data_IF_800842561240
#
_entry.id   IF_800842561240
#
_cell.length_a   1.000
_cell.length_b   1.000
_cell.length_c   1.000
_cell.angle_alpha   90.00
_cell.angle_beta   90.00
_cell.angle_gamma   90.00
#
_symmetry.space_group_name_H-M   'P 1'
#
loop_
_entity.id
_entity.type
_entity.pdbx_description
1 polymer ?
#
# COMPACT_ATOMS: atom_id res chain seq x y z
N UNK A 1 -81.77 -128.46 -49.53
CA UNK A 1 -81.63 -128.51 -48.09
C UNK A 1 -80.07 -128.71 -47.91
N UNK A 2 -78.97 -128.07 -47.58
CA UNK A 2 -78.07 -127.77 -46.90
C UNK A 2 -77.92 -126.80 -45.76
N UNK A 3 -77.66 -126.62 -44.79
CA UNK A 3 -77.63 -125.19 -43.77
C UNK A 3 -77.15 -124.16 -43.62
N UNK A 4 -77.09 -123.31 -43.34
CA UNK A 4 -76.57 -122.46 -43.31
C UNK A 4 -75.85 -122.42 -41.65
N UNK A 5 -74.80 -121.75 -41.56
CA UNK A 5 -74.12 -121.56 -40.16
C UNK A 5 -73.66 -120.21 -40.03
N UNK A 6 -74.31 -119.26 -39.24
CA UNK A 6 -73.91 -117.76 -38.83
C UNK A 6 -72.53 -117.60 -38.14
N UNK A 7 -72.19 -117.27 -39.08
CA UNK A 7 -70.82 -116.12 -37.97
C UNK A 7 -70.76 -115.38 -37.16
N UNK A 8 -70.52 -115.97 -35.76
CA UNK A 8 -70.45 -115.17 -34.59
C UNK A 8 -70.04 -113.84 -34.38
N UNK A 9 -70.43 -112.78 -34.64
CA UNK A 9 -69.76 -111.37 -34.37
C UNK A 9 -69.11 -111.12 -32.91
N UNK A 10 -67.92 -111.22 -32.60
CA UNK A 10 -67.38 -110.92 -31.60
C UNK A 10 -67.52 -109.94 -31.09
N UNK A 11 -68.28 -109.58 -29.58
CA UNK A 11 -68.43 -108.11 -28.98
C UNK A 11 -67.07 -107.76 -28.58
N UNK A 12 -66.16 -106.68 -29.14
CA UNK A 12 -65.15 -106.52 -28.59
C UNK A 12 -65.57 -105.59 -27.87
N UNK A 13 -65.12 -106.06 -26.25
CA UNK A 13 -65.56 -105.38 -24.95
C UNK A 13 -64.80 -103.90 -25.48
N UNK A 14 -65.28 -102.95 -24.99
CA UNK A 14 -64.88 -101.23 -24.83
C UNK A 14 -63.58 -101.58 -23.93
N UNK A 15 -62.07 -101.02 -25.15
CA UNK A 15 -60.89 -101.04 -24.44
C UNK A 15 -61.14 -99.24 -22.86
N UNK A 16 -60.87 -99.26 -21.71
CA UNK A 16 -61.21 -98.52 -20.62
C UNK A 16 -59.47 -97.81 -20.48
N UNK A 17 -59.39 -96.44 -20.67
CA UNK A 17 -57.81 -96.03 -20.46
C UNK A 17 -58.05 -95.16 -19.09
N UNK A 18 -57.01 -95.70 -18.11
CA UNK A 18 -56.53 -94.98 -17.19
C UNK A 18 -56.26 -93.19 -17.49
N UNK A 19 -57.21 -92.66 -17.48
CA UNK A 19 -57.09 -90.83 -17.56
C UNK A 19 -55.64 -90.34 -16.77
N UNK A 20 -55.19 -90.82 -15.53
CA UNK A 20 -54.17 -90.63 -14.97
C UNK A 20 -52.19 -90.80 -15.98
N UNK A 21 -52.66 -92.56 -16.07
CA UNK A 21 -51.13 -93.00 -16.84
C UNK A 21 -51.44 -93.62 -18.25
N UNK A 22 -52.69 -93.40 -18.75
CA UNK A 22 -53.51 -93.49 -20.36
C UNK A 22 -52.87 -95.14 -20.38
N UNK A 23 -52.48 -95.96 -19.46
CA UNK A 23 -52.82 -97.43 -19.42
C UNK A 23 -54.16 -98.18 -20.15
N UNK A 24 -54.45 -98.64 -20.81
CA UNK A 24 -54.89 -99.37 -21.47
C UNK A 24 -55.81 -100.36 -20.76
N UNK A 25 -56.61 -100.74 -20.17
CA UNK A 25 -57.35 -101.61 -19.69
C UNK A 25 -58.53 -102.51 -20.28
N UNK A 26 -58.14 -103.69 -20.64
CA UNK A 26 -58.88 -104.71 -21.38
C UNK A 26 -59.90 -105.67 -20.74
N UNK A 27 -60.62 -105.21 -19.92
CA UNK A 27 -61.67 -105.51 -18.91
C UNK A 27 -61.88 -104.29 -18.19
N UNK A 28 -63.14 -104.02 -17.91
CA UNK A 28 -64.44 -103.21 -17.47
C UNK A 28 -64.07 -102.94 -15.71
N UNK A 29 -63.49 -104.53 -15.31
CA UNK A 29 -62.97 -105.13 -13.93
C UNK A 29 -62.04 -103.80 -13.16
N UNK A 30 -61.45 -103.67 -13.91
CA UNK A 30 -59.78 -102.49 -13.73
C UNK A 30 -59.47 -101.59 -13.63
N UNK A 31 -60.71 -100.49 -14.37
CA UNK A 31 -60.70 -99.23 -14.42
C UNK A 31 -61.45 -98.74 -13.40
N UNK A 32 -61.80 -98.20 -12.57
CA UNK A 32 -62.23 -96.94 -11.34
C UNK A 32 -62.89 -95.84 -11.90
N UNK A 33 -64.25 -95.56 -12.03
CA UNK A 33 -64.62 -94.39 -11.88
C UNK A 33 -64.50 -93.04 -10.95
N UNK A 34 -64.15 -92.41 -11.00
CA UNK A 34 -63.78 -91.13 -10.04
C UNK A 34 -64.90 -90.87 -10.19
N UNK A 35 -65.82 -90.28 -8.71
CA UNK A 35 -67.31 -89.69 -8.08
C UNK A 35 -67.08 -88.34 -8.20
N UNK A 36 -65.62 -87.49 -9.01
CA UNK A 36 -65.54 -85.87 -8.53
C UNK A 36 -65.16 -85.49 -10.11
N UNK A 37 -65.18 -86.37 -11.50
CA UNK A 37 -65.00 -85.54 -12.69
C UNK A 37 -65.08 -86.85 -13.22
N UNK A 38 -65.65 -88.67 -12.92
CA UNK A 38 -66.40 -89.02 -13.67
C UNK A 38 -65.17 -89.24 -14.94
N UNK A 39 -64.18 -89.75 -14.37
CA UNK A 39 -62.77 -90.20 -15.33
C UNK A 39 -62.40 -91.34 -14.44
N UNK A 40 -62.28 -92.36 -15.37
CA UNK A 40 -61.47 -93.53 -15.35
C UNK A 40 -59.96 -93.77 -14.84
N UNK A 41 -59.79 -94.09 -13.45
CA UNK A 41 -58.66 -94.71 -13.03
C UNK A 41 -58.22 -95.72 -12.44
N UNK A 42 -56.77 -95.81 -13.17
CA UNK A 42 -56.28 -97.74 -12.52
C UNK A 42 -56.89 -97.71 -10.63
N UNK A 43 -56.70 -99.24 -10.55
CA UNK A 43 -56.46 -99.04 -9.23
C UNK A 43 -55.22 -98.25 -8.62
N UNK A 44 -54.13 -98.04 -9.08
CA UNK A 44 -52.91 -97.64 -8.73
C UNK A 44 -53.28 -95.81 -8.93
N UNK A 45 -53.95 -95.54 -9.38
CA UNK A 45 -54.03 -94.26 -9.53
C UNK A 45 -55.95 -93.80 -8.75
N UNK A 46 -56.29 -94.69 -7.86
CA UNK A 46 -57.72 -94.58 -7.06
C UNK A 46 -57.56 -94.76 -5.55
N UNK A 47 -58.07 -93.81 -4.96
CA UNK A 47 -57.95 -94.06 -3.75
C UNK A 47 -59.45 -94.13 -3.28
N UNK A 48 -59.61 -95.20 -2.23
CA UNK A 48 -61.00 -95.64 -1.73
C UNK A 48 -61.31 -93.99 -0.72
N UNK A 49 -62.48 -93.58 -0.18
CA UNK A 49 -62.59 -93.02 1.11
C UNK A 49 -64.47 -93.50 1.32
N UNK A 50 -64.34 -94.07 2.13
CA UNK A 50 -66.08 -95.03 2.21
C UNK A 50 -66.27 -95.85 1.17
N UNK A 51 -67.31 -95.55 0.62
CA UNK A 51 -67.64 -96.27 -0.94
C UNK A 51 -67.46 -95.94 -1.67
N UNK A 52 -66.74 -94.74 -1.49
CA UNK A 52 -66.85 -93.71 -2.92
C UNK A 52 -65.35 -93.88 -3.61
N UNK A 53 -64.88 -93.89 -4.63
CA UNK A 53 -63.58 -94.01 -5.14
C UNK A 53 -63.21 -92.20 -6.35
N UNK A 54 -62.29 -91.87 -5.72
CA UNK A 54 -61.39 -90.69 -6.33
C UNK A 54 -60.07 -91.15 -6.82
N UNK A 55 -60.15 -90.20 -7.68
CA UNK A 55 -58.65 -90.35 -8.93
C UNK A 55 -57.85 -89.52 -7.94
N UNK A 56 -56.58 -89.92 -7.92
CA UNK A 56 -55.11 -89.05 -7.78
C UNK A 56 -55.05 -87.80 -7.67
N UNK A 57 -55.74 -87.60 -8.84
CA UNK A 57 -55.67 -85.93 -9.56
C UNK A 57 -56.72 -85.24 -8.47
N UNK A 58 -57.70 -85.47 -8.75
CA UNK A 58 -58.99 -85.46 -7.53
C UNK A 58 -58.65 -84.62 -6.26
N UNK A 59 -58.16 -85.76 -5.59
CA UNK A 59 -57.89 -85.55 -4.12
C UNK A 59 -56.59 -84.25 -4.05
N UNK A 60 -55.62 -84.66 -5.11
CA UNK A 60 -54.53 -83.53 -4.83
C UNK A 60 -55.12 -81.75 -4.91
N UNK A 61 -55.98 -81.87 -5.97
CA UNK A 61 -56.91 -80.86 -6.46
C UNK A 61 -57.71 -80.24 -4.99
N UNK A 62 -58.45 -81.25 -4.48
CA UNK A 62 -59.05 -81.18 -3.33
C UNK A 62 -57.79 -80.31 -2.12
N UNK A 63 -56.57 -81.03 -1.92
CA UNK A 63 -55.71 -80.68 -0.92
C UNK A 63 -55.37 -79.66 -1.09
N UNK A 64 -54.97 -79.41 -2.33
CA UNK A 64 -54.28 -77.99 -3.14
C UNK A 64 -55.75 -77.15 -2.42
N UNK A 65 -56.75 -76.88 -2.99
CA UNK A 65 -58.06 -75.68 -2.26
C UNK A 65 -57.77 -75.57 -1.03
N UNK A 66 -57.98 -76.50 -0.19
CA UNK A 66 -58.35 -76.85 1.03
C UNK A 66 -57.05 -75.74 1.26
N UNK A 67 -56.07 -75.86 1.76
CA UNK A 67 -54.30 -75.36 1.79
C UNK A 67 -54.40 -74.12 1.22
N UNK A 68 -54.46 -73.63 -0.25
CA UNK A 68 -54.73 -72.05 -0.42
C UNK A 68 -55.99 -71.83 -0.15
N UNK A 69 -57.09 -72.34 0.25
CA UNK A 69 -57.98 -71.29 1.64
C UNK A 69 -57.41 -71.04 2.99
N UNK A 70 -57.17 -72.51 3.13
CA UNK A 70 -56.73 -72.08 4.41
C UNK A 70 -55.57 -70.83 4.56
N UNK A 71 -54.69 -70.46 3.68
CA UNK A 71 -53.53 -69.43 3.69
C UNK A 71 -53.76 -68.25 2.93
N UNK A 72 -54.83 -68.28 2.26
CA UNK A 72 -55.57 -66.78 1.39
C UNK A 72 -55.76 -65.57 2.00
N UNK A 73 -55.83 -65.49 3.52
CA UNK A 73 -55.69 -64.35 4.53
C UNK A 73 -54.19 -63.97 4.13
N UNK A 74 -53.47 -64.99 4.73
CA UNK A 74 -51.91 -64.40 4.78
C UNK A 74 -51.28 -64.31 3.58
N UNK A 75 -51.54 -64.94 2.47
CA UNK A 75 -51.24 -65.00 0.96
C UNK A 75 -51.54 -63.43 0.84
N UNK A 76 -52.74 -62.99 0.85
CA UNK A 76 -53.70 -61.56 0.55
C UNK A 76 -52.67 -60.12 1.58
N UNK A 77 -52.65 -60.84 2.67
CA UNK A 77 -51.29 -59.40 3.74
C UNK A 77 -50.57 -59.70 3.13
N UNK A 78 -49.58 -60.71 3.02
CA UNK A 78 -47.98 -60.53 2.69
C UNK A 78 -47.81 -59.68 1.25
N UNK A 79 -49.73 -59.96 0.13
CA UNK A 79 -49.28 -58.93 -0.98
C UNK A 79 -49.52 -57.85 -0.82
N UNK A 80 -50.06 -57.28 0.56
CA UNK A 80 -50.05 -55.95 0.63
C UNK A 80 -48.78 -55.19 1.39
N UNK A 81 -48.27 -56.33 2.14
CA UNK A 81 -46.89 -55.46 2.84
C UNK A 81 -46.21 -55.66 2.05
N UNK A 82 -45.88 -56.38 0.27
CA UNK A 82 -45.26 -56.32 -0.57
C UNK A 82 -45.33 -54.84 -1.28
N UNK A 83 -46.09 -54.92 -1.66
CA UNK A 83 -46.75 -53.58 -2.04
C UNK A 83 -46.16 -52.04 -1.06
N UNK A 84 -47.23 -51.83 -0.25
CA UNK A 84 -46.27 -51.05 0.61
C UNK A 84 -44.90 -50.88 0.67
N UNK A 85 -44.41 -52.10 0.69
CA UNK A 85 -42.63 -52.17 0.86
C UNK A 85 -41.96 -51.52 -0.91
N UNK A 86 -42.83 -52.05 -1.81
CA UNK A 86 -42.39 -51.84 -3.00
C UNK A 86 -42.91 -49.91 -3.22
N UNK A 87 -43.85 -49.42 -2.81
CA UNK A 87 -44.13 -48.36 -2.91
C UNK A 87 -43.10 -47.26 -1.67
N UNK A 88 -42.78 -47.95 -1.05
CA UNK A 88 -41.77 -47.12 -0.03
C UNK A 88 -40.29 -47.09 -0.56
N UNK A 89 -40.21 -47.94 -1.13
CA UNK A 89 -38.81 -47.92 -1.90
C UNK A 89 -38.81 -47.14 -3.32
N UNK A 90 -39.92 -47.32 -3.52
CA UNK A 90 -39.67 -46.05 -5.07
C UNK A 90 -40.00 -44.89 -4.52
N UNK A 91 -40.27 -44.45 -3.43
CA UNK A 91 -40.46 -43.29 -2.73
C UNK A 91 -39.19 -42.73 -1.76
N UNK A 92 -38.32 -43.78 -1.74
CA UNK A 92 -36.91 -43.94 -1.23
C UNK A 92 -35.95 -42.96 -1.89
N UNK A 93 -36.10 -43.64 -3.13
CA UNK A 93 -35.49 -43.81 -4.60
C UNK A 93 -35.74 -42.28 -4.83
N UNK A 94 -36.84 -41.88 -5.27
CA UNK A 94 -37.05 -40.29 -5.63
C UNK A 94 -36.05 -39.27 -4.86
N UNK A 95 -36.72 -39.89 -3.45
CA UNK A 95 -36.05 -39.05 -2.19
C UNK A 95 -34.35 -38.65 -2.62
N UNK A 96 -33.68 -40.01 -2.69
CA UNK A 96 -32.20 -40.10 -2.57
C UNK A 96 -31.59 -38.90 -3.86
N UNK A 97 -32.94 -39.28 -5.15
CA UNK A 97 -32.31 -38.62 -6.49
C UNK A 97 -32.62 -37.05 -6.55
N UNK A 98 -33.66 -36.65 -5.72
CA UNK A 98 -33.66 -35.34 -5.41
C UNK A 98 -32.74 -34.59 -4.37
N UNK A 99 -32.27 -35.51 -3.66
CA UNK A 99 -30.96 -35.00 -2.23
C UNK A 99 -29.61 -34.85 -3.41
N UNK A 100 -29.52 -36.19 -3.95
CA UNK A 100 -28.04 -36.27 -5.02
C UNK A 100 -28.45 -34.69 -5.59
N UNK A 101 -29.24 -34.37 -6.18
CA UNK A 101 -29.42 -33.37 -7.13
C UNK A 101 -29.15 -32.27 -6.69
N UNK A 102 -29.65 -31.52 -5.46
CA UNK A 102 -29.69 -30.49 -4.38
C UNK A 102 -28.13 -30.31 -4.01
N UNK A 103 -27.49 -31.67 -3.76
CA UNK A 103 -26.15 -31.80 -3.80
C UNK A 103 -25.30 -31.17 -4.18
N UNK A 104 -25.21 -31.65 -6.04
CA UNK A 104 -24.38 -31.68 -6.52
C UNK A 104 -24.84 -29.73 -7.60
N UNK A 105 -25.56 -29.64 -6.94
CA UNK A 105 -26.27 -27.40 -7.33
C UNK A 105 -25.54 -26.81 -6.53
N UNK A 106 -25.41 -27.72 -4.77
CA UNK A 106 -24.50 -26.58 -4.04
C UNK A 106 -23.33 -26.97 -3.85
N UNK A 107 -22.35 -28.21 -4.53
CA UNK A 107 -21.09 -28.33 -4.57
C UNK A 107 -21.08 -27.25 -5.53
N UNK A 108 -21.46 -27.45 -6.75
CA UNK A 108 -21.05 -26.33 -7.96
C UNK A 108 -20.93 -24.73 -7.35
N UNK A 109 -22.42 -24.55 -6.89
CA UNK A 109 -22.22 -23.08 -5.91
C UNK A 109 -21.08 -22.62 -5.44
N UNK A 110 -20.82 -23.99 -4.48
CA UNK A 110 -19.45 -23.78 -3.46
C UNK A 110 -18.33 -23.25 -4.52
N UNK A 111 -18.44 -24.43 -5.24
CA UNK A 111 -17.13 -24.22 -6.16
C UNK A 111 -17.04 -22.77 -6.98
N UNK A 112 -17.79 -22.01 -7.66
CA UNK A 112 -18.02 -21.22 -8.32
C UNK A 112 -17.53 -19.47 -7.03
N UNK A 113 -18.60 -19.82 -5.87
CA UNK A 113 -17.95 -18.85 -4.99
C UNK A 113 -16.68 -18.61 -4.50
N UNK A 114 -15.89 -20.36 -4.17
CA UNK A 114 -14.47 -20.40 -4.19
C UNK A 114 -14.06 -19.46 -5.06
N UNK A 115 -13.88 -19.95 -6.04
CA UNK A 115 -13.50 -19.30 -7.46
C UNK A 115 -13.30 -17.47 -7.60
N UNK A 116 -14.24 -17.32 -7.41
CA UNK A 116 -14.58 -15.55 -7.14
C UNK A 116 -14.27 -15.10 -5.78
N UNK A 117 -14.09 -15.58 -4.89
CA UNK A 117 -13.62 -15.07 -3.59
C UNK A 117 -11.69 -14.97 -3.76
N UNK A 118 -11.19 -16.27 -4.19
CA UNK A 118 -9.80 -16.21 -4.81
C UNK A 118 -9.63 -15.19 -5.51
N UNK A 119 -10.03 -15.05 -6.80
CA UNK A 119 -10.02 -13.63 -7.31
C UNK A 119 -10.10 -12.57 -6.54
N UNK A 120 -11.02 -12.23 -5.34
CA UNK A 120 -10.93 -11.34 -4.93
C UNK A 120 -9.31 -11.06 -3.68
N UNK A 121 -9.00 -12.33 -3.23
CA UNK A 121 -8.20 -12.30 -2.38
C UNK A 121 -7.00 -12.09 -3.24
N UNK A 122 -6.79 -12.31 -4.35
CA UNK A 122 -5.56 -11.89 -5.47
C UNK A 122 -5.55 -10.71 -5.87
N UNK A 123 -6.77 -10.42 -6.74
CA UNK A 123 -6.68 -8.70 -6.45
C UNK A 123 -6.56 -8.05 -5.17
N UNK A 124 -6.51 -8.04 -4.14
CA UNK A 124 -6.08 -7.31 -2.96
C UNK A 124 -4.65 -7.75 -2.55
N UNK A 125 -4.40 -8.89 -2.65
CA UNK A 125 -2.80 -9.07 -2.71
C UNK A 125 -2.06 -7.94 -3.55
N UNK A 126 -2.54 -8.19 -4.59
CA UNK A 126 -1.86 -6.88 -5.57
C UNK A 126 -2.00 -5.54 -5.07
N UNK A 127 -3.03 -5.39 -4.54
CA UNK A 127 -3.25 -3.83 -4.11
C UNK A 127 -2.39 -3.72 -3.04
N UNK A 128 -2.27 -4.74 -1.88
CA UNK A 128 -1.30 -4.54 -0.91
C UNK A 128 0.14 -4.37 -1.50
N UNK A 129 0.36 -5.27 -2.22
CA UNK A 129 1.71 -5.28 -2.54
C UNK A 129 1.89 -3.81 -3.43
N UNK A 130 1.16 -3.39 -4.18
CA UNK A 130 1.42 -2.23 -5.08
C UNK A 130 1.65 -0.63 -3.82
N UNK A 131 0.90 -0.86 -2.83
CA UNK A 131 0.87 0.01 -1.75
C UNK A 131 1.86 -0.01 -1.36
N UNK A 132 2.82 -1.04 -1.16
CA UNK A 132 4.06 -1.50 -0.15
C UNK A 132 4.94 -0.97 -0.85
N UNK A 133 5.29 -0.95 -2.18
CA UNK A 133 6.63 -0.84 -3.21
C UNK A 133 6.32 1.11 -3.08
N UNK A 134 4.95 1.56 -3.58
CA UNK A 134 4.77 2.93 -2.85
C UNK A 134 4.91 3.89 -1.83
N UNK A 135 4.72 2.82 -0.43
CA UNK A 135 5.18 3.38 0.43
C UNK A 135 6.41 3.87 0.91
N UNK A 136 7.57 2.33 0.22
CA UNK A 136 8.53 2.28 0.26
C UNK A 136 9.52 3.60 -0.63
N UNK A 137 9.44 3.69 -1.56
CA UNK A 137 9.22 4.67 -2.48
C UNK A 137 8.90 6.08 -1.56
N UNK A 138 8.08 6.38 -1.54
CA UNK A 138 7.90 7.48 -0.63
C UNK A 138 8.86 8.09 0.65
N UNK A 139 9.34 6.69 1.04
CA UNK A 139 10.09 6.80 2.57
C UNK A 139 11.68 6.76 2.00
N UNK A 140 12.08 6.81 0.68
CA UNK A 140 13.07 6.76 0.16
C UNK A 140 13.09 8.47 -0.30
N UNK A 141 12.13 9.19 -0.99
CA UNK A 141 11.88 10.54 -1.08
C UNK A 141 12.35 11.27 0.24
N UNK A 142 11.36 10.78 1.09
CA UNK A 142 11.43 11.39 2.31
C UNK A 142 12.81 11.28 3.01
N UNK A 143 13.56 10.28 2.90
CA UNK A 143 15.34 10.45 3.20
C UNK A 143 15.93 11.19 2.35
N UNK A 144 15.62 11.37 1.38
CA UNK A 144 16.64 12.36 0.30
C UNK A 144 16.20 13.92 0.74
N UNK A 145 14.93 14.11 0.66
CA UNK A 145 14.82 15.70 1.39
C UNK A 145 14.67 15.75 3.04
N UNK A 146 15.23 15.06 3.57
CA UNK A 146 15.54 15.35 4.81
C UNK A 146 17.06 15.39 4.63
N UNK A 147 18.10 14.75 3.87
CA UNK A 147 19.76 15.31 3.56
C UNK A 147 19.64 16.61 2.82
N UNK A 148 18.61 16.77 1.81
CA UNK A 148 18.81 18.04 0.90
C UNK A 148 18.65 19.61 2.09
N UNK A 149 17.57 18.96 3.12
CA UNK A 149 17.45 20.05 4.24
C UNK A 149 18.53 20.14 5.27
N UNK A 150 19.62 18.77 5.53
CA UNK A 150 20.37 19.17 6.21
C UNK A 150 21.39 19.90 5.48
N UNK A 151 22.13 19.88 4.23
CA UNK A 151 22.55 20.44 3.13
C UNK A 151 22.27 22.37 3.29
N UNK A 152 21.51 21.94 3.22
CA UNK A 152 20.08 23.54 3.27
C UNK A 152 20.55 24.42 4.11
N UNK A 153 20.16 24.07 5.61
CA UNK A 153 20.96 24.15 6.90
C UNK A 153 22.66 25.00 6.87
N UNK A 154 22.82 23.62 6.65
CA UNK A 154 24.60 23.97 6.85
C UNK A 154 25.11 25.10 6.27
N UNK A 155 24.33 25.08 4.65
CA UNK A 155 25.10 26.29 3.81
C UNK A 155 24.41 27.76 4.24
N UNK A 156 23.26 27.42 4.68
CA UNK A 156 22.38 28.91 5.63
C UNK A 156 23.17 29.06 6.86
N UNK A 157 23.72 28.36 7.70
CA UNK A 157 25.04 28.53 8.95
C UNK A 157 26.24 29.16 8.39
N UNK A 158 26.87 28.61 6.89
CA UNK A 158 27.58 29.11 6.87
C UNK A 158 27.95 30.98 6.43
N UNK A 159 26.91 31.04 5.24
CA UNK A 159 26.08 32.17 5.42
C UNK A 159 25.92 33.10 6.13
N UNK A 160 25.61 32.83 7.28
CA UNK A 160 25.69 33.44 8.24
C UNK A 160 26.75 34.10 9.05
N UNK A 161 27.69 32.96 9.47
CA UNK A 161 28.66 32.98 9.87
C UNK A 161 29.72 34.42 8.77
N UNK A 162 29.49 34.59 7.16
CA UNK A 162 30.20 35.07 6.22
C UNK A 162 29.65 36.42 6.80
N UNK A 163 28.59 36.35 7.01
CA UNK A 163 27.53 37.99 7.06
C UNK A 163 28.24 38.46 8.12
N UNK A 164 27.95 37.46 9.34
CA UNK A 164 28.61 38.02 11.03
C UNK A 164 29.83 38.74 10.84
N UNK A 165 31.01 38.08 9.79
CA UNK A 165 32.37 38.31 9.75
C UNK A 165 32.29 39.57 8.78
N UNK A 166 31.45 39.73 8.03
CA UNK A 166 31.89 40.54 7.13
C UNK A 166 30.91 42.41 8.11
N UNK A 167 29.79 41.85 8.72
CA UNK A 167 29.76 42.74 9.77
C UNK A 167 30.97 43.55 10.77
N UNK A 168 31.20 42.65 11.12
CA UNK A 168 32.63 42.73 12.58
C UNK A 168 33.22 43.59 11.44
N UNK A 169 33.60 42.75 10.48
CA UNK A 169 35.06 43.98 9.57
C UNK A 169 34.60 45.13 9.58
N UNK A 170 33.63 45.38 9.09
CA UNK A 170 32.65 46.88 8.20
C UNK A 170 32.66 47.67 9.70
N UNK A 171 32.38 47.31 10.47
CA UNK A 171 32.43 47.89 12.40
C UNK A 171 33.62 48.07 12.34
N UNK A 172 34.66 47.35 12.60
CA UNK A 172 35.99 47.64 12.88
C UNK A 172 36.41 49.27 11.98
N UNK A 173 36.44 49.06 10.32
CA UNK A 173 36.53 50.07 9.43
C UNK A 173 35.88 51.34 9.63
N UNK A 174 34.74 51.08 10.13
CA UNK A 174 34.22 52.34 10.90
C UNK A 174 34.70 53.05 11.97
N UNK A 175 35.53 52.15 12.62
CA UNK A 175 35.94 52.98 14.27
C UNK A 175 37.29 52.89 13.54
N UNK A 176 37.88 52.50 13.26
CA UNK A 176 39.16 53.13 12.35
C UNK A 176 39.01 54.60 11.62
N UNK A 177 38.07 54.43 11.08
CA UNK A 177 37.65 55.67 10.14
C UNK A 177 37.38 56.91 11.12
N UNK A 178 36.91 56.39 12.41
CA UNK A 178 36.33 57.99 13.49
C UNK A 178 37.59 58.17 13.95
N UNK A 179 39.16 57.59 14.06
CA UNK A 179 39.98 58.02 14.52
C UNK A 179 40.87 58.56 13.68
N UNK A 180 40.69 58.12 12.39
CA UNK A 180 41.26 59.16 11.19
C UNK A 180 40.64 60.56 10.97
N UNK A 181 39.67 60.53 11.49
CA UNK A 181 38.70 61.60 11.18
C UNK A 181 39.14 62.52 12.43
N UNK A 182 39.56 61.82 13.44
CA UNK A 182 39.51 62.78 14.74
C UNK A 182 41.05 63.58 14.52
N UNK A 183 42.18 62.78 14.02
CA UNK A 183 43.70 63.26 13.65
C UNK A 183 43.49 63.76 12.13
N UNK A 184 42.85 63.66 11.52
CA UNK A 184 43.03 64.83 10.31
C UNK A 184 42.54 66.44 11.04
N UNK A 185 41.20 66.62 12.03
CA UNK A 185 40.96 67.62 12.58
C UNK A 185 42.11 67.69 13.87
N UNK A 186 42.72 66.65 14.27
CA UNK A 186 43.95 67.97 14.84
C UNK A 186 44.87 68.05 14.31
N UNK A 187 45.44 67.53 13.30
CA UNK A 187 46.57 67.94 12.14
C UNK A 187 45.73 68.87 11.44
N UNK A 188 44.56 69.50 11.43
CA UNK A 188 44.13 70.67 11.00
C UNK A 188 44.37 72.26 11.85
N UNK A 189 44.07 71.48 12.80
CA UNK A 189 44.44 72.67 13.85
C UNK A 189 45.29 73.17 14.25
N UNK A 190 46.58 71.76 14.18
CA UNK A 190 48.12 72.39 14.05
C UNK A 190 48.84 73.03 13.09
N UNK A 191 48.17 72.78 11.43
CA UNK A 191 48.36 73.25 10.87
C UNK A 191 48.40 74.34 10.72
N UNK A 192 46.97 74.96 11.10
CA UNK A 192 46.11 76.37 11.84
C UNK A 192 47.20 77.13 12.79
N UNK A 193 47.58 76.67 13.50
CA UNK A 193 48.46 76.92 14.67
C UNK A 193 49.57 77.37 14.04
N UNK A 194 50.35 76.20 13.34
CA UNK A 194 51.45 76.88 12.60
C UNK A 194 51.43 77.96 11.74
N UNK A 195 50.39 78.00 10.61
CA UNK A 195 50.26 79.00 9.66
C UNK A 195 50.08 80.51 10.45
N UNK A 196 49.27 80.57 11.57
CA UNK A 196 49.28 81.61 12.54
C UNK A 196 50.63 82.10 13.15
N UNK A 197 51.33 80.92 13.50
CA UNK A 197 52.57 81.28 13.98
C UNK A 197 53.63 82.37 13.17
N UNK A 198 53.56 81.46 11.77
CA UNK A 198 54.12 81.99 10.36
C UNK A 198 53.59 83.77 10.12
N UNK A 199 52.58 83.50 10.34
CA UNK A 199 51.86 84.49 10.40
C UNK A 199 52.31 85.96 10.86
N UNK A 200 52.59 85.92 11.95
CA UNK A 200 52.73 86.25 12.90
C UNK A 200 54.30 86.99 13.07
N UNK A 201 55.29 85.79 12.34
CA UNK A 201 56.71 86.40 12.24
C UNK A 201 57.49 86.57 11.05
N UNK A 202 56.20 86.36 9.80
CA UNK A 202 56.81 86.91 9.15
C UNK A 202 57.50 88.31 8.56
N UNK A 203 56.05 89.19 9.46
CA UNK A 203 56.50 90.54 9.11
C UNK A 203 57.98 91.01 9.75
N UNK A 204 58.14 90.68 10.49
CA UNK A 204 59.56 90.66 12.10
C UNK A 204 60.76 90.07 10.81
N UNK A 205 60.44 88.63 10.18
CA UNK A 205 61.55 88.53 9.19
C UNK A 205 61.61 89.28 8.31
N UNK A 206 60.93 89.83 7.86
CA UNK A 206 60.97 90.89 6.63
C UNK A 206 61.75 91.94 6.87
N UNK A 207 61.13 92.51 8.16
CA UNK A 207 62.48 93.62 8.89
C UNK A 207 63.86 93.08 8.72
N UNK A 208 63.31 92.24 9.78
CA UNK A 208 65.05 91.99 9.83
C UNK A 208 66.08 91.04 8.76
N UNK A 209 65.41 91.07 7.38
CA UNK A 209 66.04 90.74 6.26
C UNK A 209 66.13 92.17 5.42
N UNK A 210 65.55 93.06 5.87
CA UNK A 210 65.66 94.11 4.83
C UNK A 210 67.28 94.58 4.67
N UNK A 211 67.76 94.71 3.56
CA UNK A 211 69.35 94.57 3.36
C UNK A 211 69.48 96.45 3.61
N UNK A 212 68.98 96.94 2.98
CA UNK A 212 68.96 98.73 3.12
C UNK A 212 69.06 99.27 4.73
N UNK A 213 69.98 99.53 5.25
CA UNK A 213 70.31 100.16 6.40
C UNK A 213 69.36 101.09 6.55
N UNK A 214 69.14 102.20 5.79
CA UNK A 214 68.09 103.20 6.47
C UNK A 214 66.86 102.75 6.07
N UNK A 215 66.30 101.87 5.17
CA UNK A 215 64.27 101.22 5.44
C UNK A 215 64.69 100.39 6.26
N UNK A 216 65.60 99.97 7.04
CA UNK A 216 65.59 98.77 7.99
C UNK A 216 65.11 99.57 9.61
N UNK A 217 66.11 100.68 9.51
CA UNK A 217 65.84 102.06 10.68
C UNK A 217 64.45 102.96 10.45
N UNK A 218 63.91 103.32 9.39
CA UNK A 218 62.60 104.08 9.20
C UNK A 218 61.63 102.53 9.79
N UNK A 219 61.50 101.65 9.16
CA UNK A 219 60.85 100.78 9.18
C UNK A 219 60.29 100.44 10.64
N UNK A 220 61.66 100.08 11.11
CA UNK A 220 61.12 99.71 12.56
C UNK A 220 61.22 100.44 13.39
N UNK A 221 61.36 102.11 13.26
CA UNK A 221 60.92 103.12 14.25
C UNK A 221 59.46 103.31 13.72
N UNK A 222 59.08 103.56 12.90
CA UNK A 222 57.45 103.34 12.60
C UNK A 222 56.68 102.23 12.79
N UNK A 223 57.21 101.29 13.21
CA UNK A 223 56.56 100.26 14.02
C UNK A 223 56.98 99.82 15.05
N UNK A 224 57.61 100.33 15.31
CA UNK A 224 58.15 100.36 17.60
C UNK A 224 57.41 100.08 18.36
N UNK A 225 56.24 100.57 18.12
CA UNK A 225 55.11 100.74 19.63
C UNK A 225 54.10 98.89 19.00
N UNK A 226 54.48 98.53 18.19
CA UNK A 226 53.64 97.55 17.62
C UNK A 226 54.68 96.14 17.47
N UNK A 227 56.12 96.29 17.86
CA UNK A 227 56.88 95.34 18.24
C UNK A 227 56.98 95.24 19.57
N UNK A 228 56.91 96.19 19.90
CA UNK A 228 56.69 96.25 21.69
C UNK A 228 55.76 95.43 22.19
N UNK A 229 54.46 95.95 21.58
CA UNK A 229 53.53 95.08 21.85
C UNK A 229 53.12 93.50 21.60
N UNK A 230 54.02 93.03 20.48
CA UNK A 230 54.10 92.15 19.76
C UNK A 230 55.09 90.83 21.03
N UNK A 231 56.17 91.60 21.25
CA UNK A 231 56.84 90.89 22.04
C UNK A 231 56.44 90.52 23.47
N UNK A 232 55.17 91.41 23.55
CA UNK A 232 54.66 91.11 25.04
C UNK A 232 53.36 89.92 25.07
N UNK A 233 52.81 89.87 24.05
CA UNK A 233 52.14 88.87 24.02
C UNK A 233 52.17 87.65 22.67
N UNK A 234 53.45 87.61 22.05
CA UNK A 234 53.97 86.57 21.76
C UNK A 234 54.65 85.22 22.38
N UNK A 235 54.28 84.39 22.01
CA UNK A 235 54.98 82.82 22.34
C UNK A 235 56.57 82.79 21.25
N UNK A 236 56.63 83.71 20.65
CA UNK A 236 57.90 83.29 19.38
C UNK A 236 59.07 84.58 19.38
N UNK A 237 58.73 84.83 20.56
CA UNK A 237 59.65 86.26 21.68
C UNK A 237 61.14 86.43 20.62
N UNK A 238 61.59 85.66 20.91
CA UNK A 238 63.10 85.38 20.19
C UNK A 238 63.65 85.80 18.96
N UNK A 239 62.43 85.70 18.32
CA UNK A 239 62.97 86.44 16.66
C UNK A 239 62.22 87.90 16.36
N UNK A 240 61.31 88.53 17.57
CA UNK A 240 60.81 89.39 17.51
C UNK A 240 61.56 90.18 18.54
N UNK A 241 62.51 89.63 19.25
CA UNK A 241 63.58 90.61 19.69
C UNK A 241 64.68 90.41 19.18
N UNK A 242 65.11 89.56 18.27
CA UNK A 242 66.13 89.64 17.43
C UNK A 242 65.98 91.33 16.52
N UNK A 243 64.77 91.73 16.66
CA UNK A 243 64.51 92.94 15.50
C UNK A 243 64.66 94.13 16.60
N UNK A 244 64.54 93.75 17.81
CA UNK A 244 64.39 94.99 18.51
C UNK A 244 65.66 95.05 19.15
N UNK A 245 66.69 93.92 19.61
CA UNK A 245 68.44 94.22 20.01
C UNK A 245 69.10 94.18 18.83
N UNK A 246 68.70 94.06 17.45
CA UNK A 246 70.00 93.77 16.33
C UNK A 246 69.83 95.22 16.69
N UNK A 247 71.63 96.03 16.60
CA UNK A 247 72.45 97.09 16.09
C UNK A 247 72.80 96.62 14.94
N UNK A 248 72.20 96.59 13.68
CA UNK A 248 72.49 96.73 12.26
C UNK A 248 74.13 98.02 12.46
N UNK A 249 75.22 97.57 12.33
CA UNK A 249 76.39 98.45 13.16
C UNK A 249 76.21 99.17 11.51
N UNK A 250 76.80 100.41 11.51
CA UNK A 250 76.95 101.06 10.16
C UNK A 250 78.01 100.80 9.69
N UNK A 251 77.84 99.68 9.09
CA UNK A 251 79.05 99.94 7.74
C UNK A 251 78.51 101.16 6.35
N UNK A 252 79.35 102.28 6.78
CA UNK A 252 80.31 103.32 5.74
C UNK A 252 79.18 103.16 4.52
N UNK A 253 77.92 104.98 4.94
CA UNK A 253 77.09 106.06 4.08
C UNK A 253 76.82 105.40 2.32
N UNK A 254 77.65 104.09 1.62
CA UNK A 254 77.35 104.54 0.35
C UNK A 254 76.66 102.98 -0.09
N UNK A 255 76.09 102.16 0.42
CA UNK A 255 74.74 101.19 0.14
C UNK A 255 73.51 101.85 -0.70
N UNK A 256 73.77 101.92 -2.05
CA UNK A 256 72.63 102.61 -2.45
C UNK A 256 71.33 102.05 -2.12
N UNK A 257 70.36 102.68 -1.62
CA UNK A 257 68.74 102.36 -1.86
C UNK A 257 68.36 102.09 -3.17
N UNK A 258 68.34 100.90 -3.16
CA UNK A 258 67.70 100.59 -4.54
C UNK A 258 66.34 99.72 -4.59
N UNK A 259 65.60 100.95 -3.32
CA UNK A 259 64.56 100.97 -2.74
C UNK A 259 63.34 101.81 -3.81
N UNK A 260 63.12 100.64 -5.05
CA UNK A 260 61.99 101.12 -6.06
C UNK A 260 61.03 100.67 -5.10
N UNK A 261 59.78 101.98 -5.26
CA UNK A 261 58.38 101.35 -5.08
C UNK A 261 58.18 101.27 -6.40
N UNK A 262 57.97 100.46 -6.87
CA UNK A 262 56.58 99.97 -7.55
C UNK A 262 55.59 98.98 -7.10
#
# INVERSE_FOLDING_TARGET
>A
MENEKPKKKGNTTPAITCSVCETIHSSMKSAILCVSCDNHACKHHSKNIGSLFFCDTCIKNEIKSEVLTQHSLDIKKLKQELKSYSDREEAMIKEIHTKTKIISDLEEQLSLKLKENDKIIENLNNQIASTISKKEYDEDQYIILQDEKGELEENLSEMFKKLTTGKVSITKAEREKKVFDKHIIDLENKGKDLIDRCNETIPYRRIRNTACIKCHVKIKASLKDDIIAALSTSKSSSLIESVVNSPRVKVRDNTPCICRVT
#
